data_IF_851479488612
#
_entry.id   IF_851479488612
#
_cell.length_a   1.000
_cell.length_b   1.000
_cell.length_c   1.000
_cell.angle_alpha   90.00
_cell.angle_beta   90.00
_cell.angle_gamma   90.00
#
_symmetry.space_group_name_H-M   'P 1'
#
loop_
_entity.id
_entity.type
_entity.pdbx_description
1 polymer ?
#
# COMPACT_ATOMS: atom_id res chain seq x y z
N UNK A 1 34.02 -20.85 -16.64
CA UNK A 1 32.97 -20.17 -17.04
C UNK A 1 31.79 -20.09 -15.90
N UNK A 2 31.60 -20.35 -15.47
CA UNK A 2 31.07 -20.32 -14.19
C UNK A 2 30.94 -19.14 -13.21
N UNK A 3 31.80 -18.65 -12.68
CA UNK A 3 32.30 -17.22 -12.43
C UNK A 3 31.67 -16.04 -13.14
N UNK A 4 31.19 -16.04 -14.21
CA UNK A 4 30.62 -15.04 -15.47
C UNK A 4 29.50 -14.79 -15.24
N UNK A 5 28.39 -16.61 -15.56
CA UNK A 5 26.95 -16.25 -14.79
C UNK A 5 26.57 -16.37 -12.94
N UNK A 6 27.49 -16.57 -12.88
CA UNK A 6 27.19 -15.97 -11.28
C UNK A 6 27.17 -14.42 -11.08
N UNK A 7 28.05 -14.04 -11.36
CA UNK A 7 28.30 -12.41 -11.94
C UNK A 7 26.80 -11.47 -12.36
N UNK A 8 26.74 -12.14 -13.52
CA UNK A 8 25.00 -11.96 -14.24
C UNK A 8 24.33 -12.49 -13.59
N UNK A 9 23.85 -13.26 -12.90
CA UNK A 9 22.47 -13.94 -11.86
C UNK A 9 22.60 -12.78 -10.77
N UNK A 10 23.69 -12.26 -10.00
CA UNK A 10 23.95 -11.52 -9.10
C UNK A 10 23.17 -9.96 -9.58
N UNK A 11 23.67 -9.38 -10.81
CA UNK A 11 23.34 -8.19 -11.46
C UNK A 11 21.78 -8.04 -11.34
N UNK A 12 21.47 -9.59 -11.84
CA UNK A 12 19.58 -9.25 -12.16
C UNK A 12 19.21 -9.48 -10.95
N UNK A 13 19.42 -10.50 -9.82
CA UNK A 13 18.77 -10.62 -8.50
C UNK A 13 19.12 -9.35 -7.12
N UNK A 14 20.40 -8.71 -7.49
CA UNK A 14 20.69 -7.63 -6.75
C UNK A 14 19.61 -6.26 -6.79
N UNK A 15 18.73 -5.99 -7.91
CA UNK A 15 17.65 -5.01 -8.32
C UNK A 15 16.11 -5.90 -8.29
N UNK A 16 15.36 -5.03 -7.41
CA UNK A 16 14.03 -5.48 -7.72
C UNK A 16 13.52 -5.11 -8.56
N UNK A 17 13.59 -4.35 -8.97
CA UNK A 17 13.20 -4.19 -10.84
C UNK A 17 13.96 -4.90 -11.97
N UNK A 18 15.37 -5.12 -11.71
CA UNK A 18 15.58 -6.20 -12.47
C UNK A 18 14.65 -7.63 -12.47
N UNK A 19 14.63 -7.69 -11.29
CA UNK A 19 14.32 -9.36 -10.90
C UNK A 19 12.70 -9.40 -11.39
N UNK A 20 11.76 -8.28 -10.98
CA UNK A 20 10.28 -8.17 -11.68
C UNK A 20 10.21 -8.23 -13.03
N UNK A 21 11.45 -7.70 -14.08
CA UNK A 21 11.27 -7.76 -15.62
C UNK A 21 11.64 -9.45 -15.60
N UNK A 22 12.60 -10.12 -15.07
CA UNK A 22 13.41 -11.50 -15.35
C UNK A 22 11.90 -12.36 -15.34
N UNK A 23 11.50 -12.13 -13.63
CA UNK A 23 9.98 -12.75 -13.56
C UNK A 23 9.01 -13.42 -14.71
N UNK A 24 8.87 -11.79 -15.03
CA UNK A 24 7.71 -11.70 -16.17
C UNK A 24 8.17 -12.31 -17.60
N UNK A 25 9.47 -11.57 -18.13
CA UNK A 25 9.60 -12.44 -19.42
C UNK A 25 11.11 -13.04 -20.09
N UNK A 26 11.18 -13.34 -18.37
CA UNK A 26 12.46 -14.49 -18.75
C UNK A 26 13.86 -14.38 -19.29
N UNK A 27 15.24 -14.76 -19.03
CA UNK A 27 15.98 -14.54 -20.14
C UNK A 27 15.94 -14.09 -21.70
N UNK A 28 14.60 -14.17 -21.72
CA UNK A 28 14.31 -13.83 -23.49
C UNK A 28 13.26 -12.48 -23.41
N UNK A 29 13.41 -11.86 -22.50
CA UNK A 29 12.99 -10.33 -22.73
C UNK A 29 14.84 -8.83 -23.27
N UNK A 30 15.41 -10.18 -22.91
CA UNK A 30 17.29 -9.44 -23.53
C UNK A 30 17.20 -9.37 -24.87
N UNK A 31 15.85 -9.20 -25.93
CA UNK A 31 16.12 -8.66 -27.24
C UNK A 31 16.37 -7.29 -27.48
N UNK A 32 17.55 -7.32 -27.87
CA UNK A 32 17.82 -5.96 -29.06
C UNK A 32 18.08 -4.87 -28.61
N UNK A 33 17.73 -4.52 -27.30
CA UNK A 33 17.78 -3.01 -26.78
C UNK A 33 18.87 -3.12 -25.30
N UNK A 34 19.45 -4.04 -25.10
CA UNK A 34 20.71 -3.94 -24.32
C UNK A 34 21.65 -4.37 -24.68
N UNK A 35 22.28 -3.96 -26.16
CA UNK A 35 23.05 -4.46 -26.68
C UNK A 35 24.66 -3.28 -26.11
N UNK A 36 23.90 -2.24 -26.28
CA UNK A 36 24.84 -0.28 -26.22
C UNK A 36 24.53 0.50 -24.92
N UNK A 37 25.66 0.74 -24.58
CA UNK A 37 25.64 1.31 -22.85
C UNK A 37 24.64 1.75 -22.67
N UNK A 38 24.50 2.97 -24.13
CA UNK A 38 24.04 4.16 -23.74
C UNK A 38 22.17 3.47 -23.45
N UNK A 39 21.66 2.34 -24.29
CA UNK A 39 20.49 2.48 -24.07
C UNK A 39 20.18 1.53 -23.46
N UNK A 40 21.01 0.57 -22.66
CA UNK A 40 20.89 0.14 -21.42
C UNK A 40 20.40 1.19 -20.16
N UNK A 41 21.86 2.15 -20.48
CA UNK A 41 20.94 3.27 -19.30
C UNK A 41 19.73 3.70 -19.22
N UNK A 42 19.39 4.01 -20.90
CA UNK A 42 18.30 4.84 -20.97
C UNK A 42 16.95 3.85 -20.55
N UNK A 43 17.49 2.87 -20.83
CA UNK A 43 16.91 0.96 -20.32
C UNK A 43 16.16 1.14 -18.47
N UNK A 44 17.47 0.99 -18.22
CA UNK A 44 17.79 1.37 -16.44
C UNK A 44 16.54 2.13 -15.74
N UNK A 45 17.09 3.59 -16.32
CA UNK A 45 15.95 4.94 -15.80
C UNK A 45 14.48 4.69 -16.29
N UNK A 46 14.40 4.29 -17.38
CA UNK A 46 12.55 4.16 -18.00
C UNK A 46 12.11 3.24 -16.67
N UNK A 47 12.73 1.80 -16.67
CA UNK A 47 12.28 0.81 -15.68
C UNK A 47 12.62 0.76 -14.13
N UNK A 48 13.15 2.23 -13.41
CA UNK A 48 12.99 2.65 -12.30
C UNK A 48 12.75 3.60 -12.17
N UNK A 49 11.72 4.22 -13.43
CA UNK A 49 11.17 5.20 -12.90
C UNK A 49 9.44 4.05 -12.89
N UNK A 50 9.20 3.71 -13.63
CA UNK A 50 8.33 2.15 -13.71
C UNK A 50 8.10 1.71 -12.66
N UNK A 51 9.51 1.40 -12.14
CA UNK A 51 9.32 0.52 -10.42
C UNK A 51 8.91 1.36 -10.06
N UNK A 52 9.32 2.91 -9.87
CA UNK A 52 8.20 3.54 -8.55
C UNK A 52 7.40 4.10 -8.95
N UNK A 53 6.49 4.21 -10.17
CA UNK A 53 5.69 3.93 -10.46
C UNK A 53 4.24 3.35 -9.96
N UNK A 54 4.86 1.93 -9.98
CA UNK A 54 4.18 0.92 -9.82
C UNK A 54 4.63 -0.03 -8.21
N UNK A 55 5.05 0.96 -7.49
CA UNK A 55 5.03 1.25 -6.35
C UNK A 55 3.90 2.15 -5.63
N UNK A 56 3.34 1.23 -5.49
CA UNK A 56 2.06 1.83 -4.57
C UNK A 56 2.46 2.99 -3.34
N UNK A 57 1.77 4.08 -3.19
CA UNK A 57 2.86 4.84 -1.83
C UNK A 57 2.19 4.09 -0.52
N UNK A 58 2.60 3.15 -0.19
CA UNK A 58 1.78 3.20 1.38
C UNK A 58 2.02 4.07 2.31
N UNK A 59 0.92 5.13 2.45
CA UNK A 59 0.62 5.69 2.96
C UNK A 59 0.64 5.82 4.39
N UNK A 60 1.66 6.79 4.98
CA UNK A 60 2.43 6.94 6.26
C UNK A 60 1.08 7.32 7.35
N UNK A 61 0.81 6.12 8.12
CA UNK A 61 -0.76 6.23 9.14
C UNK A 61 -1.49 5.14 8.89
N UNK A 62 -1.65 4.61 7.84
CA UNK A 62 -2.50 3.38 7.62
C UNK A 62 -2.03 2.27 8.27
N UNK A 63 -3.59 1.80 9.19
CA UNK A 63 -3.11 1.07 10.04
C UNK A 63 -3.62 -0.48 9.71
N UNK A 64 -4.17 -0.61 8.13
CA UNK A 64 -4.58 -2.13 7.89
C UNK A 64 -4.61 -1.62 6.33
N UNK A 65 -4.73 -2.98 5.89
CA UNK A 65 -5.72 -3.19 4.76
C UNK A 65 -6.51 -4.10 4.71
N UNK A 66 -8.06 -3.42 3.71
CA UNK A 66 -8.99 -4.62 3.63
C UNK A 66 -9.17 -4.86 2.19
N UNK A 67 -8.97 -6.42 2.02
CA UNK A 67 -8.65 -6.95 1.03
C UNK A 67 -10.02 -7.34 0.45
N UNK A 68 -10.92 -6.64 -0.93
CA UNK A 68 -11.79 -6.97 -1.05
C UNK A 68 -11.98 -7.90 -2.60
N UNK A 69 -13.44 -8.55 -2.61
CA UNK A 69 -13.53 -8.68 -4.41
C UNK A 69 -14.05 -8.07 -5.32
N UNK A 70 -13.95 -7.30 -6.68
CA UNK A 70 -14.33 -6.70 -7.62
C UNK A 70 -15.84 -6.53 -7.10
N UNK A 71 -16.44 -7.69 -7.28
CA UNK A 71 -18.27 -7.88 -6.86
C UNK A 71 -18.57 -7.09 -5.13
N UNK A 72 -17.62 -7.19 -4.54
CA UNK A 72 -17.84 -6.96 -3.40
C UNK A 72 -17.63 -5.29 -2.81
N UNK A 73 -16.73 -4.66 -3.52
CA UNK A 73 -16.20 -3.41 -3.74
C UNK A 73 -17.13 -3.11 -4.88
N UNK A 74 -17.81 -3.14 -5.65
CA UNK A 74 -19.05 -2.91 -6.38
C UNK A 74 -19.95 -2.84 -5.59
N UNK A 75 -20.27 -3.37 -5.16
CA UNK A 75 -21.69 -3.94 -3.63
C UNK A 75 -21.36 -2.86 -2.67
N UNK A 76 -20.64 -2.65 -2.11
CA UNK A 76 -19.95 -2.04 -0.51
C UNK A 76 -20.67 -2.69 0.51
N UNK A 77 -20.54 -2.12 1.36
CA UNK A 77 -21.15 -2.99 2.63
C UNK A 77 -20.71 -2.35 3.85
N UNK A 78 -20.93 -3.46 5.20
CA UNK A 78 -20.14 -3.22 6.34
C UNK A 78 -18.98 -4.18 6.67
N UNK A 79 -17.98 -3.77 6.57
CA UNK A 79 -17.11 -4.86 7.27
C UNK A 79 -16.17 -4.94 7.94
N UNK A 80 -16.27 -5.98 9.41
CA UNK A 80 -15.08 -5.55 10.39
C UNK A 80 -14.11 -5.91 10.23
N UNK A 81 -13.25 -4.53 10.93
CA UNK A 81 -11.82 -4.67 10.17
C UNK A 81 -11.20 -4.70 11.64
N UNK A 82 -10.07 -6.02 12.00
CA UNK A 82 -9.23 -5.77 13.52
C UNK A 82 -8.21 -5.19 12.83
N UNK A 83 -7.47 -4.09 13.97
CA UNK A 83 -6.47 -3.11 13.81
C UNK A 83 -5.82 -2.92 15.26
N UNK A 84 -4.42 -2.35 15.10
CA UNK A 84 -3.88 -2.18 16.05
C UNK A 84 -3.75 -1.10 16.37
N UNK A 85 -4.81 -0.37 17.58
CA UNK A 85 -4.84 1.39 17.87
C UNK A 85 -3.53 1.24 18.75
N UNK A 86 -3.17 2.70 18.64
CA UNK A 86 -1.61 3.12 19.61
C UNK A 86 -2.48 3.69 20.57
N UNK A 87 -2.46 3.12 21.61
CA UNK A 87 -3.57 3.44 22.72
C UNK A 87 -2.96 4.85 22.58
N UNK A 88 -4.60 5.83 23.19
CA UNK A 88 -4.05 7.18 22.99
C UNK A 88 -3.22 7.93 24.42
N UNK A 89 -2.31 8.53 23.87
CA UNK A 89 -1.21 8.87 24.85
C UNK A 89 -1.62 9.91 25.86
N UNK A 90 -1.12 9.11 27.56
CA UNK A 90 -1.85 10.26 28.42
C UNK A 90 -0.64 11.20 28.54
N UNK A 91 -1.44 12.71 28.52
CA UNK A 91 -0.27 13.93 28.21
C UNK A 91 0.92 13.41 29.87
N UNK A 92 1.56 13.89 29.96
CA UNK A 92 3.02 13.50 31.00
C UNK A 92 2.46 14.51 32.22
N UNK A 93 1.74 13.83 33.27
CA UNK A 93 1.51 15.05 34.79
C UNK A 93 3.12 15.55 35.00
N UNK A 94 4.20 15.14 34.65
CA UNK A 94 5.32 16.29 35.21
C UNK A 94 5.32 17.70 34.27
N UNK A 95 5.21 17.45 32.66
CA UNK A 95 5.28 18.46 31.88
C UNK A 95 4.21 19.49 30.96
N UNK A 96 2.78 18.31 31.57
CA UNK A 96 1.80 18.77 31.02
C UNK A 96 1.55 18.46 29.18
N UNK A 97 2.34 17.81 28.60
CA UNK A 97 2.40 17.38 27.20
C UNK A 97 3.41 18.36 26.58
N UNK A 98 3.82 19.53 27.39
CA UNK A 98 5.39 20.12 26.90
C UNK A 98 6.69 19.36 26.51
N UNK A 99 6.64 18.11 26.98
CA UNK A 99 8.39 17.64 26.64
C UNK A 99 9.40 18.16 27.54
N UNK A 100 9.15 19.66 27.99
CA UNK A 100 10.27 20.82 28.27
C UNK A 100 9.96 21.07 29.90
N UNK A 101 10.23 21.57 30.85
CA UNK A 101 10.02 22.29 31.72
C UNK A 101 11.42 22.96 31.99
N UNK A 102 10.39 24.39 32.09
CA UNK A 102 11.49 25.79 32.08
C UNK A 102 12.05 26.10 33.84
N UNK A 103 13.44 26.41 33.65
CA UNK A 103 14.09 26.65 35.14
C UNK A 103 14.51 27.69 34.60
N UNK A 104 14.08 28.77 35.71
CA UNK A 104 15.09 30.17 35.55
C UNK A 104 16.12 30.11 35.91
N UNK A 105 17.13 30.45 35.65
CA UNK A 105 18.35 30.73 36.33
C UNK A 105 18.27 32.32 36.98
N UNK A 106 18.32 32.80 38.09
CA UNK A 106 18.63 34.31 38.81
C UNK A 106 20.47 34.36 38.96
N UNK A 107 20.82 33.62 38.83
CA UNK A 107 22.53 33.97 39.43
C UNK A 107 23.22 35.72 38.38
N UNK A 108 22.05 36.49 37.99
CA UNK A 108 22.41 37.40 37.35
C UNK A 108 21.75 38.77 37.42
N UNK A 109 22.13 39.88 36.63
CA UNK A 109 21.26 41.13 36.34
C UNK A 109 20.00 40.37 35.02
N UNK A 110 20.21 39.33 34.64
CA UNK A 110 19.53 39.26 33.27
C UNK A 110 18.65 37.60 33.74
N UNK A 111 17.86 37.85 34.07
CA UNK A 111 16.51 36.18 34.14
C UNK A 111 16.74 35.37 32.42
N UNK A 112 17.39 34.49 33.01
CA UNK A 112 18.12 33.70 32.29
C UNK A 112 16.30 32.67 31.92
N UNK A 113 15.68 32.32 30.89
CA UNK A 113 14.64 30.88 30.77
C UNK A 113 15.30 30.03 30.16
N UNK A 114 15.74 28.85 31.16
CA UNK A 114 16.37 27.59 29.91
C UNK A 114 15.62 26.35 30.02
N UNK A 115 15.00 26.07 29.02
CA UNK A 115 14.52 24.95 28.35
C UNK A 115 14.85 23.57 28.71
N UNK A 116 14.94 22.44 30.07
CA UNK A 116 15.22 21.76 29.90
C UNK A 116 14.54 20.45 29.55
N UNK A 117 14.70 19.55 29.06
CA UNK A 117 13.85 18.27 28.50
C UNK A 117 14.06 17.64 29.97
N UNK A 118 12.10 17.02 29.98
CA UNK A 118 11.58 16.42 31.02
C UNK A 118 12.39 14.96 31.27
N UNK A 119 12.86 14.84 32.41
CA UNK A 119 13.20 13.36 32.90
C UNK A 119 11.76 12.54 32.63
N UNK A 120 10.84 12.85 33.32
CA UNK A 120 9.70 11.87 33.37
C UNK A 120 9.22 11.56 31.98
N UNK A 121 9.26 12.27 31.02
CA UNK A 121 9.24 11.45 30.03
C UNK A 121 10.00 11.62 28.72
N UNK A 122 11.31 12.01 28.94
CA UNK A 122 12.30 11.93 27.81
C UNK A 122 12.04 12.85 27.08
N UNK A 123 11.86 14.08 27.05
CA UNK A 123 11.43 14.98 25.93
C UNK A 123 9.77 14.89 24.99
N UNK A 124 9.43 13.56 25.17
CA UNK A 124 8.17 13.14 24.61
C UNK A 124 7.11 13.62 24.51
N UNK A 125 6.94 14.36 26.27
CA UNK A 125 5.68 15.10 26.63
C UNK A 125 4.53 14.03 26.74
N UNK A 126 4.76 12.72 26.55
CA UNK A 126 3.88 11.68 27.14
C UNK A 126 4.35 10.28 27.98
N UNK A 127 3.39 10.20 28.91
CA UNK A 127 3.84 8.56 29.36
C UNK A 127 4.33 7.62 28.36
N UNK A 128 5.20 7.38 28.42
CA UNK A 128 6.04 5.87 28.36
C UNK A 128 5.04 4.41 28.70
N UNK A 129 4.50 4.80 27.86
CA UNK A 129 3.01 3.75 28.01
C UNK A 129 2.27 2.75 26.49
N UNK A 130 3.12 3.03 25.24
CA UNK A 130 2.52 2.59 23.99
C UNK A 130 1.83 0.94 24.65
N UNK A 131 0.96 0.89 24.75
CA UNK A 131 0.49 -0.15 24.88
C UNK A 131 -0.19 -0.23 23.16
N UNK A 132 0.10 -1.06 22.68
CA UNK A 132 -0.47 -1.44 21.32
C UNK A 132 -2.25 -2.34 21.58
N UNK A 133 -3.26 -1.69 21.62
CA UNK A 133 -4.38 -2.27 21.62
C UNK A 133 -4.69 -2.93 20.38
N UNK A 134 -5.42 -3.89 20.13
CA UNK A 134 -6.22 -4.78 19.21
C UNK A 134 -7.24 -4.33 19.13
N UNK A 135 -8.07 -3.47 18.32
CA UNK A 135 -9.40 -3.30 18.49
C UNK A 135 -10.21 -3.62 17.00
N UNK A 136 -11.46 -3.59 17.21
CA UNK A 136 -12.40 -3.97 16.56
C UNK A 136 -12.97 -3.49 15.70
N UNK A 137 -13.51 -2.25 14.73
CA UNK A 137 -14.49 -1.73 14.02
C UNK A 137 -14.84 -1.81 13.04
N UNK A 138 -16.13 -1.74 12.90
CA UNK A 138 -16.91 -1.75 11.75
C UNK A 138 -16.58 -0.66 10.84
N UNK A 139 -15.78 -0.95 9.50
CA UNK A 139 -15.93 0.09 8.76
C UNK A 139 -16.87 0.06 7.73
N UNK A 140 -17.73 1.47 7.07
CA UNK A 140 -18.47 1.21 5.96
C UNK A 140 -17.76 1.56 4.73
N UNK A 141 -17.93 0.64 3.36
CA UNK A 141 -17.33 0.86 2.51
C UNK A 141 -18.18 0.86 1.16
N UNK A 142 -18.01 2.31 0.97
CA UNK A 142 -18.70 2.70 0.15
C UNK A 142 -18.94 1.95 -1.23
N UNK A 143 -20.40 1.67 -2.02
CA UNK A 143 -20.55 1.48 -3.30
C UNK A 143 -19.56 1.43 -4.18
N UNK A 144 -18.85 0.74 -5.36
CA UNK A 144 -18.08 1.00 -6.22
C UNK A 144 -16.43 1.51 -5.71
N UNK A 145 -16.15 1.20 -4.61
CA UNK A 145 -15.25 1.41 -4.13
C UNK A 145 -13.71 1.15 -5.29
N UNK A 146 -12.63 2.14 -4.94
CA UNK A 146 -11.78 1.75 -5.81
C UNK A 146 -10.46 1.13 -4.81
N UNK A 147 -9.46 0.84 -5.38
CA UNK A 147 -8.15 0.27 -5.27
C UNK A 147 -7.84 1.53 -4.94
N UNK A 148 -6.96 1.13 -3.74
CA UNK A 148 -6.09 2.16 -3.25
C UNK A 148 -6.71 3.55 -2.31
N UNK A 149 -8.44 3.16 -2.27
CA UNK A 149 -9.32 3.99 -1.62
C UNK A 149 -9.16 4.42 0.13
N UNK A 150 -8.83 5.54 0.44
CA UNK A 150 -8.83 5.82 1.83
C UNK A 150 -9.72 5.95 2.82
N UNK A 151 -10.16 4.95 4.02
CA UNK A 151 -11.24 4.93 4.58
C UNK A 151 -11.12 5.23 5.94
N UNK A 152 -11.59 6.25 6.83
CA UNK A 152 -11.00 6.86 8.28
C UNK A 152 -11.55 6.09 9.09
N UNK A 153 -11.00 5.63 10.03
CA UNK A 153 -11.99 5.09 11.29
C UNK A 153 -12.60 6.03 12.16
N UNK A 154 -13.88 6.20 12.35
CA UNK A 154 -14.50 6.86 13.21
C UNK A 154 -13.91 6.70 14.50
N UNK A 155 -13.34 5.22 15.22
CA UNK A 155 -13.18 5.58 16.63
C UNK A 155 -11.84 5.63 16.45
N UNK A 156 -10.74 6.20 16.02
CA UNK A 156 -9.68 6.90 15.88
C UNK A 156 -9.37 8.12 15.06
N UNK A 157 -8.89 8.84 15.45
CA UNK A 157 -8.90 10.41 14.55
C UNK A 157 -7.42 10.43 14.35
N UNK A 158 -7.22 9.86 12.70
CA UNK A 158 -6.08 10.02 11.79
C UNK A 158 -5.16 8.40 11.65
N UNK A 159 -6.25 7.65 12.07
CA UNK A 159 -6.53 5.94 11.47
C UNK A 159 -6.96 6.10 10.70
N UNK A 160 -7.08 5.41 9.34
CA UNK A 160 -7.57 4.86 8.20
C UNK A 160 -6.88 3.93 7.79
N UNK A 161 -8.10 2.93 6.94
CA UNK A 161 -7.34 1.30 6.19
C UNK A 161 -7.85 1.85 4.62
N UNK A 162 -6.93 0.97 4.42
CA UNK A 162 -6.88 1.40 2.86
C UNK A 162 -7.17 0.17 1.80
N UNK A 163 -8.03 0.16 1.06
CA UNK A 163 -8.84 -0.44 0.55
C UNK A 163 -8.31 -1.16 -0.53
N UNK A 164 -8.16 -2.70 -0.55
CA UNK A 164 -7.22 -3.38 -1.80
C UNK A 164 -8.46 -4.22 -2.37
N UNK A 165 -9.02 -3.84 -3.46
CA UNK A 165 -9.68 -4.46 -4.61
C UNK A 165 -9.14 -5.17 -5.85
N UNK A 166 -9.12 -6.51 -5.39
CA UNK A 166 -8.68 -8.07 -6.25
C UNK A 166 -9.68 -7.14 -7.82
N UNK A 167 -8.81 -7.33 -8.71
CA UNK A 167 -9.65 -7.12 -10.25
C UNK A 167 -10.35 -8.42 -10.44
N UNK A 168 -11.31 -8.05 -11.63
CA UNK A 168 -11.90 -8.81 -11.69
C UNK A 168 -11.50 -10.57 -12.22
N UNK A 169 -11.74 -11.73 -11.65
CA UNK A 169 -10.53 -12.78 -12.54
C UNK A 169 -11.42 -12.67 -13.82
N UNK A 170 -10.69 -13.54 -14.57
CA UNK A 170 -10.73 -13.19 -16.09
C UNK A 170 -11.71 -14.61 -16.38
N UNK A 171 -13.08 -14.15 -16.92
CA UNK A 171 -13.93 -15.44 -17.31
C UNK A 171 -12.82 -16.70 -17.94
N UNK A 172 -13.25 -17.88 -17.49
CA UNK A 172 -12.57 -18.94 -17.81
C UNK A 172 -13.15 -19.36 -19.09
N UNK A 173 -12.04 -19.46 -20.43
CA UNK A 173 -12.60 -19.71 -21.57
C UNK A 173 -13.59 -20.77 -21.98
N UNK A 174 -13.60 -21.26 -21.16
CA UNK A 174 -15.30 -22.04 -21.44
C UNK A 174 -16.29 -21.55 -20.99
N UNK A 175 -16.37 -20.95 -20.49
CA UNK A 175 -17.49 -19.86 -20.15
C UNK A 175 -17.69 -18.65 -21.42
N UNK A 176 -16.69 -18.47 -21.78
CA UNK A 176 -16.70 -17.28 -23.23
C UNK A 176 -16.88 -18.04 -23.98
N UNK A 177 -16.91 -19.77 -24.08
CA UNK A 177 -17.37 -20.28 -25.36
C UNK A 177 -18.48 -20.42 -25.81
N UNK A 178 -19.09 -20.78 -24.18
CA UNK A 178 -20.65 -21.66 -24.02
C UNK A 178 -21.51 -20.09 -24.25
N UNK A 179 -21.09 -19.18 -23.88
CA UNK A 179 -21.81 -18.15 -24.34
C UNK A 179 -21.87 -17.88 -25.38
N UNK A 180 -20.72 -17.55 -26.53
CA UNK A 180 -20.32 -17.52 -27.70
C UNK A 180 -21.35 -18.53 -28.93
N UNK A 181 -21.55 -20.27 -27.87
CA UNK A 181 -22.04 -20.95 -29.01
C UNK A 181 -24.05 -20.79 -28.14
N UNK A 182 -24.27 -20.15 -27.16
CA UNK A 182 -25.45 -19.11 -26.92
C UNK A 182 -26.37 -18.87 -27.71
N UNK A 183 -24.98 -17.90 -27.72
CA UNK A 183 -25.36 -16.44 -29.05
C UNK A 183 -25.36 -16.89 -30.61
N UNK A 184 -24.71 -18.02 -31.18
CA UNK A 184 -24.57 -18.77 -32.31
C UNK A 184 -26.37 -19.00 -32.28
N UNK A 185 -26.28 -20.50 -31.44
CA UNK A 185 -27.92 -21.09 -31.42
C UNK A 185 -29.12 -19.65 -31.52
N UNK A 186 -28.67 -18.99 -30.92
CA UNK A 186 -29.87 -17.09 -30.30
C UNK A 186 -30.01 -17.30 -31.82
N UNK A 187 -28.95 -16.28 -32.86
CA UNK A 187 -29.10 -16.28 -34.16
C UNK A 187 -29.54 -17.20 -34.89
N UNK A 188 -28.77 -18.16 -34.98
CA UNK A 188 -29.64 -19.40 -36.04
C UNK A 188 -31.44 -19.45 -35.92
N UNK A 189 -31.28 -19.44 -34.87
CA UNK A 189 -33.16 -19.59 -34.09
C UNK A 189 -34.01 -18.38 -35.00
N UNK A 190 -33.40 -17.37 -34.83
CA UNK A 190 -33.68 -15.92 -35.22
C UNK A 190 -33.69 -16.02 -36.56
N UNK A 191 -32.63 -16.40 -37.11
CA UNK A 191 -32.64 -16.38 -38.66
C UNK A 191 -33.63 -17.08 -39.11
N UNK A 192 -33.41 -18.46 -38.24
CA UNK A 192 -34.81 -19.64 -38.83
C UNK A 192 -36.01 -19.37 -38.52
N UNK A 193 -36.73 -18.71 -38.05
CA UNK A 193 -37.98 -17.88 -38.02
C UNK A 193 -38.14 -16.49 -38.52
N UNK A 194 -37.31 -15.45 -39.27
CA UNK A 194 -37.26 -14.83 -40.24
C UNK A 194 -37.04 -15.42 -41.55
N UNK A 195 -36.72 -16.34 -41.90
CA UNK A 195 -36.48 -16.85 -43.07
C UNK A 195 -37.28 -18.05 -43.57
N UNK A 196 -37.36 -18.72 -42.48
CA UNK A 196 -38.33 -20.07 -42.70
C UNK A 196 -39.95 -19.55 -43.07
#
# INVERSE_FOLDING_TARGET
MKFRELAEAYAVLSRSASRMLYDRFGYRGRGVWTAEPASAHAFTRLMEYWARATKRPHPSGAVGYVELGFYEAMRGGKRLVRYSSRAERSPCDACAGRGTLRRTDDSGDVVLLQLETCETCGGSGYREGTREQEREVLVSIPAGAEDGEQIPIEADPGAFVVLRVSPQPPDSTLVRAAAAVGLLAALGFLAFLFLG
#
